data_IF_921740017221
#
_entry.id   IF_921740017221
#
_cell.length_a   1.000
_cell.length_b   1.000
_cell.length_c   1.000
_cell.angle_alpha   90.00
_cell.angle_beta   90.00
_cell.angle_gamma   90.00
#
_symmetry.space_group_name_H-M   'P 1'
#
loop_
_entity.id
_entity.type
_entity.pdbx_description
1 polymer ?
#
# COMPACT_ATOMS: atom_id res chain seq x y z
N UNK A 1 -4.77 -28.20 -27.30
CA UNK A 1 -5.38 -27.77 -26.42
C UNK A 1 -4.61 -28.85 -25.07
N UNK A 2 -3.69 -27.91 -24.29
CA UNK A 2 -2.85 -28.79 -22.89
C UNK A 2 -2.92 -27.27 -22.14
N UNK A 3 -3.70 -27.18 -21.48
CA UNK A 3 -3.51 -25.96 -20.38
C UNK A 3 -3.82 -26.22 -19.08
N UNK A 4 -4.12 -27.29 -18.66
CA UNK A 4 -4.80 -27.70 -17.32
C UNK A 4 -3.84 -28.76 -16.71
N UNK A 5 -2.65 -28.47 -17.16
CA UNK A 5 -1.58 -29.41 -16.10
C UNK A 5 -0.36 -28.37 -15.30
N UNK A 6 -1.16 -27.40 -15.28
CA UNK A 6 -0.06 -26.37 -14.64
C UNK A 6 -1.65 -25.87 -13.16
N UNK A 7 -2.63 -25.83 -13.54
CA UNK A 7 -3.93 -25.75 -12.14
C UNK A 7 -3.96 -26.44 -11.26
N UNK A 8 -3.22 -27.66 -11.60
CA UNK A 8 -3.58 -28.83 -10.18
C UNK A 8 -2.74 -28.44 -9.38
N UNK A 9 -1.19 -28.13 -9.83
CA UNK A 9 -0.11 -28.22 -9.12
C UNK A 9 -0.54 -27.32 -7.73
N UNK A 10 -0.95 -25.74 -8.67
CA UNK A 10 -1.14 -24.67 -7.74
C UNK A 10 -2.21 -24.68 -6.78
N UNK A 11 -3.46 -25.52 -7.11
CA UNK A 11 -4.18 -25.88 -5.91
C UNK A 11 -3.82 -26.89 -5.28
N UNK A 12 -3.15 -27.97 -5.06
CA UNK A 12 -1.92 -29.18 -4.42
C UNK A 12 -1.07 -28.29 -3.84
N UNK A 13 -0.36 -27.02 -3.91
CA UNK A 13 0.15 -26.12 -2.90
C UNK A 13 -0.64 -25.69 -1.89
N UNK A 14 -1.64 -24.93 -2.36
CA UNK A 14 -2.45 -24.08 -1.34
C UNK A 14 -3.04 -25.12 -0.25
N UNK A 15 -3.45 -26.42 -0.54
CA UNK A 15 -4.15 -27.48 0.31
C UNK A 15 -2.66 -27.80 1.18
N UNK A 16 -0.99 -28.13 1.08
CA UNK A 16 -0.53 -28.55 1.96
C UNK A 16 -0.14 -27.27 2.55
N UNK A 17 0.15 -26.46 2.58
CA UNK A 17 0.28 -24.72 3.20
C UNK A 17 -0.65 -24.75 4.41
N UNK A 18 -2.04 -25.46 4.60
CA UNK A 18 -3.65 -25.55 5.23
C UNK A 18 -2.75 -26.81 6.61
N UNK A 19 -2.15 -27.40 6.21
CA UNK A 19 -2.53 -29.03 7.03
C UNK A 19 -1.33 -28.79 8.14
N UNK A 20 -0.27 -27.60 7.84
CA UNK A 20 0.82 -27.72 8.82
C UNK A 20 0.07 -27.26 9.78
N UNK A 21 -0.30 -25.94 9.39
CA UNK A 21 -1.08 -25.40 10.63
C UNK A 21 -1.84 -25.49 11.87
N UNK A 22 -2.44 -26.84 11.25
CA UNK A 22 -3.33 -27.36 12.41
C UNK A 22 -2.29 -28.44 13.59
N UNK A 23 -1.49 -28.74 13.17
CA UNK A 23 -0.53 -29.83 14.12
C UNK A 23 0.03 -28.81 15.10
N UNK A 24 0.31 -27.90 15.47
CA UNK A 24 0.73 -26.77 16.50
C UNK A 24 0.11 -26.04 17.36
N UNK A 25 -1.36 -26.88 17.34
CA UNK A 25 -2.10 -26.25 18.87
C UNK A 25 -2.72 -27.26 19.53
N UNK A 26 -1.62 -27.78 20.74
CA UNK A 26 -1.96 -28.28 21.95
C UNK A 26 -1.02 -28.16 23.15
N UNK A 27 -1.73 -27.00 24.04
CA UNK A 27 -1.63 -27.04 25.08
C UNK A 27 -1.70 -25.74 25.30
N UNK A 28 -2.49 -25.59 26.58
CA UNK A 28 -2.44 -24.12 27.61
C UNK A 28 -3.17 -22.94 27.10
N UNK A 29 -3.83 -22.73 27.72
CA UNK A 29 -4.92 -21.64 28.82
C UNK A 29 -4.36 -20.28 28.99
N UNK A 30 -5.30 -19.71 28.57
CA UNK A 30 -6.70 -19.05 29.54
C UNK A 30 -5.94 -17.66 30.55
N UNK A 31 -6.71 -16.72 30.36
CA UNK A 31 -6.74 -15.08 31.08
C UNK A 31 -8.04 -14.54 29.81
N UNK A 32 -8.75 -14.30 30.78
CA UNK A 32 -9.94 -13.52 30.60
C UNK A 32 -9.71 -11.77 30.81
N UNK A 33 -9.39 -10.86 30.16
CA UNK A 33 -10.19 -9.41 29.94
C UNK A 33 -10.38 -8.84 29.06
N UNK A 34 -11.68 -8.50 28.76
CA UNK A 34 -12.53 -7.46 27.54
C UNK A 34 -11.37 -6.58 27.05
N UNK A 35 -11.22 -6.55 25.77
CA UNK A 35 -11.74 -5.35 24.66
C UNK A 35 -10.67 -5.69 23.42
N UNK A 36 -11.30 -5.49 22.30
CA UNK A 36 -11.05 -5.28 20.74
C UNK A 36 -10.71 -6.03 19.51
N UNK A 37 -10.22 -5.71 18.53
CA UNK A 37 -10.26 -6.62 17.31
C UNK A 37 -11.09 -7.78 16.81
N UNK A 38 -11.61 -7.00 15.90
CA UNK A 38 -11.97 -7.64 14.40
C UNK A 38 -10.71 -7.87 13.49
N UNK A 39 -10.25 -9.59 14.00
CA UNK A 39 -9.29 -9.60 13.14
C UNK A 39 -9.29 -9.77 11.59
N UNK A 40 -9.81 -9.11 10.75
CA UNK A 40 -9.75 -9.46 9.37
C UNK A 40 -8.24 -9.10 9.56
N UNK A 41 -7.61 -10.31 9.14
CA UNK A 41 -6.30 -10.87 8.25
C UNK A 41 -6.02 -9.94 6.79
N UNK A 42 -5.00 -9.83 6.39
CA UNK A 42 -4.65 -9.16 5.51
C UNK A 42 -5.63 -9.52 4.03
N UNK A 43 -6.65 -8.69 3.65
CA UNK A 43 -7.84 -8.91 2.16
C UNK A 43 -6.89 -9.05 1.52
N UNK A 44 -6.31 -10.16 0.86
CA UNK A 44 -5.75 -10.24 -0.42
C UNK A 44 -6.66 -9.52 -1.85
N UNK A 45 -5.63 -8.22 -1.79
CA UNK A 45 -6.17 -7.49 -2.80
C UNK A 45 -7.16 -6.10 -3.15
N UNK A 46 -7.08 -6.25 -1.57
CA UNK A 46 -7.80 -4.88 -1.05
C UNK A 46 -6.78 -4.11 -1.01
N UNK A 47 -7.28 -2.17 -0.41
CA UNK A 47 -6.32 -1.90 -0.29
C UNK A 47 -5.94 -1.61 1.13
N UNK A 48 -4.68 -1.98 1.12
CA UNK A 48 -3.79 -2.49 2.64
C UNK A 48 -3.07 -1.12 3.60
N UNK A 49 -3.02 -0.77 4.53
CA UNK A 49 -1.90 -0.08 4.86
C UNK A 49 -0.83 -0.44 4.53
N UNK A 50 0.48 -0.01 4.46
CA UNK A 50 2.05 -0.20 4.07
C UNK A 50 2.31 -0.90 5.59
N UNK A 51 3.20 -1.71 5.72
CA UNK A 51 4.13 -2.32 6.61
C UNK A 51 4.62 -1.26 7.41
N UNK A 52 4.44 -0.95 8.83
CA UNK A 52 5.11 0.11 9.78
C UNK A 52 6.74 0.42 8.95
N UNK A 53 7.19 1.67 9.21
CA UNK A 53 8.23 2.07 8.53
C UNK A 53 8.30 2.16 6.99
N UNK A 54 7.40 2.05 6.20
CA UNK A 54 7.61 2.12 5.16
C UNK A 54 7.40 3.61 4.34
N UNK A 55 7.29 4.40 5.59
CA UNK A 55 7.27 5.97 4.98
C UNK A 55 8.41 6.45 4.92
N UNK A 56 9.32 5.89 4.99
CA UNK A 56 10.89 6.00 5.03
C UNK A 56 11.69 5.02 4.01
N UNK A 57 11.10 4.38 4.10
CA UNK A 57 11.82 3.90 2.45
C UNK A 57 12.05 4.16 1.09
N UNK A 58 13.38 4.64 0.92
CA UNK A 58 14.02 4.99 0.04
C UNK A 58 12.62 4.79 -1.53
N UNK A 59 12.32 3.82 -1.74
CA UNK A 59 11.82 3.48 -2.83
C UNK A 59 10.46 3.90 -2.94
N UNK A 60 9.48 4.08 -1.67
CA UNK A 60 8.49 5.13 -1.54
C UNK A 60 8.67 6.03 -1.71
N UNK A 61 9.80 6.97 -0.76
CA UNK A 61 9.68 8.11 -1.10
C UNK A 61 10.41 8.68 -2.25
N UNK A 62 10.86 7.96 -3.00
CA UNK A 62 11.36 8.19 -4.93
C UNK A 62 9.80 8.05 -5.79
N UNK A 63 8.94 7.34 -5.10
CA UNK A 63 7.64 7.62 -6.23
C UNK A 63 7.03 8.41 -5.21
N UNK A 64 6.78 9.16 -3.94
CA UNK A 64 6.15 9.75 -3.36
C UNK A 64 6.56 11.16 -4.28
N UNK A 65 7.83 11.49 -4.33
CA UNK A 65 8.64 12.43 -5.17
C UNK A 65 8.35 12.65 -6.55
N UNK A 66 7.82 11.61 -7.09
CA UNK A 66 7.93 11.60 -8.44
C UNK A 66 6.18 11.97 -8.56
N UNK A 67 5.31 11.21 -7.66
CA UNK A 67 4.15 12.20 -7.83
C UNK A 67 3.71 13.95 -7.53
N UNK A 68 5.01 14.73 -7.00
CA UNK A 68 4.74 15.88 -6.74
C UNK A 68 5.37 16.40 -7.80
N UNK A 69 6.68 15.92 -8.36
CA UNK A 69 7.32 16.49 -9.56
C UNK A 69 6.40 16.05 -10.74
N UNK A 70 5.28 15.81 -11.18
CA UNK A 70 4.73 14.71 -12.27
C UNK A 70 3.48 16.10 -11.94
N UNK A 71 3.03 16.15 -10.56
CA UNK A 71 1.88 17.05 -10.69
C UNK A 71 2.61 18.61 -11.16
N UNK A 72 3.71 18.77 -10.79
CA UNK A 72 4.51 20.24 -10.85
C UNK A 72 4.59 20.68 -12.18
N UNK A 73 5.05 19.63 -12.91
CA UNK A 73 4.67 19.63 -14.62
C UNK A 73 3.68 19.58 -15.40
N UNK A 74 2.65 19.08 -14.93
CA UNK A 74 1.38 19.24 -15.57
C UNK A 74 0.33 20.26 -14.62
N UNK A 75 0.80 20.97 -13.64
CA UNK A 75 -0.44 22.43 -13.56
C UNK A 75 0.39 23.24 -13.41
N UNK A 76 1.93 23.14 -13.96
CA UNK A 76 2.98 24.37 -13.85
C UNK A 76 3.01 24.97 -12.39
N UNK A 77 2.83 23.87 -11.06
CA UNK A 77 2.88 24.34 -9.79
C UNK A 77 4.41 24.06 -9.19
N UNK A 78 4.72 24.81 -8.25
CA UNK A 78 6.03 24.46 -7.67
C UNK A 78 6.08 24.16 -5.73
N UNK A 79 5.39 22.99 -5.84
CA UNK A 79 5.43 22.18 -4.47
C UNK A 79 6.70 21.15 -4.42
N UNK A 80 7.11 21.71 -3.01
CA UNK A 80 8.28 20.86 -2.76
C UNK A 80 8.01 19.96 -1.87
N UNK A 81 8.12 18.17 -2.32
CA UNK A 81 8.36 17.35 -1.39
C UNK A 81 9.11 17.80 0.02
N UNK A 82 8.64 17.20 1.06
CA UNK A 82 8.83 17.15 2.38
C UNK A 82 8.95 16.12 2.74
N UNK A 83 8.31 14.55 2.83
CA UNK A 83 7.92 13.41 3.55
C UNK A 83 6.73 12.83 3.01
N UNK A 84 6.66 11.58 3.34
CA UNK A 84 5.26 11.07 3.22
C UNK A 84 4.88 10.98 4.73
N UNK A 85 3.52 11.28 4.85
CA UNK A 85 2.91 11.00 5.94
C UNK A 85 1.88 9.72 6.25
N UNK A 86 1.70 9.16 5.34
CA UNK A 86 1.37 8.11 5.08
C UNK A 86 1.19 7.35 3.81
N UNK A 87 1.11 5.90 3.68
CA UNK A 87 0.94 5.18 2.55
C UNK A 87 0.68 4.09 2.56
N UNK A 88 -0.50 3.96 1.91
CA UNK A 88 -1.70 2.44 1.65
C UNK A 88 -1.01 1.90 0.32
N UNK A 89 -1.01 0.39 -0.02
CA UNK A 89 -0.29 -0.41 -1.48
C UNK A 89 -1.79 -1.32 -1.73
N UNK A 90 -1.96 -1.41 -2.86
CA UNK A 90 -3.36 -2.26 -3.76
C UNK A 90 -1.91 -2.97 -4.52
N UNK A 91 -2.34 -4.43 -4.53
CA UNK A 91 -1.66 -5.06 -5.36
C UNK A 91 -3.31 -5.17 -6.49
N UNK A 92 -3.00 -5.04 -8.19
CA UNK A 92 -3.37 -4.06 -9.26
C UNK A 92 -2.83 -5.57 -10.56
N UNK A 93 -2.74 -4.98 -11.63
CA UNK A 93 -1.95 -5.52 -12.72
C UNK A 93 -0.75 -4.58 -12.66
N UNK A 94 0.06 -4.52 -11.59
CA UNK A 94 1.12 -3.83 -11.25
C UNK A 94 0.72 -3.16 -9.49
N UNK A 95 2.05 -1.98 -8.63
CA UNK A 95 1.35 -1.87 -7.71
C UNK A 95 0.73 -0.73 -7.76
N UNK A 96 -0.73 -0.47 -6.81
CA UNK A 96 -1.22 0.88 -6.84
C UNK A 96 -0.90 1.69 -5.35
N UNK A 97 -0.32 2.45 -5.32
CA UNK A 97 0.32 3.01 -3.92
C UNK A 97 -0.89 4.26 -3.87
N UNK A 98 -1.21 4.27 -2.77
CA UNK A 98 -2.03 5.66 -2.32
C UNK A 98 -0.95 6.34 -1.03
N UNK A 99 -0.47 7.33 -1.39
CA UNK A 99 0.06 8.37 -0.82
C UNK A 99 -0.86 9.43 0.07
N UNK A 100 -0.31 9.58 1.75
CA UNK A 100 -0.50 11.43 1.67
C UNK A 100 0.56 11.82 2.36
N UNK A 101 1.12 13.42 1.49
CA UNK A 101 2.22 13.22 1.01
C UNK A 101 2.19 15.04 2.15
N UNK A 102 3.47 15.08 2.86
CA UNK A 102 3.76 16.50 2.89
C UNK A 102 4.28 17.39 2.19
N UNK A 103 3.73 18.41 1.16
CA UNK A 103 4.34 19.20 0.44
C UNK A 103 4.61 20.62 0.88
N UNK A 104 5.55 21.50 1.01
CA UNK A 104 5.47 22.55 0.89
C UNK A 104 4.74 23.38 -0.22
N UNK A 105 4.14 24.66 -0.73
CA UNK A 105 3.49 25.21 -1.27
C UNK A 105 4.22 26.88 -1.07
N UNK A 106 5.34 27.37 -1.34
CA UNK A 106 5.86 28.42 -0.90
C UNK A 106 6.31 28.24 0.55
N UNK A 107 6.09 28.88 1.22
CA UNK A 107 6.12 28.90 2.99
C UNK A 107 4.99 27.94 3.46
N UNK A 108 4.06 27.49 2.98
CA UNK A 108 2.86 27.13 3.81
C UNK A 108 3.31 25.36 3.94
N UNK A 109 3.25 24.27 4.13
CA UNK A 109 2.76 23.53 4.75
C UNK A 109 1.71 22.40 4.30
N UNK A 110 1.31 21.56 3.37
CA UNK A 110 -0.17 21.17 3.04
C UNK A 110 0.31 19.91 2.57
N UNK A 111 -0.89 19.17 3.44
CA UNK A 111 -0.95 17.37 2.95
C UNK A 111 -1.65 17.55 1.54
N UNK A 112 -1.02 16.42 1.00
CA UNK A 112 -1.63 15.64 -0.94
C UNK A 112 -1.77 14.33 -0.51
N UNK A 113 -3.32 14.26 -1.05
CA UNK A 113 -3.44 12.40 -1.62
C UNK A 113 -2.92 12.69 -3.18
N UNK A 114 -2.02 11.69 -3.18
CA UNK A 114 -1.53 11.22 -4.63
C UNK A 114 -1.68 9.51 -4.50
N UNK A 115 -2.05 8.97 -6.06
CA UNK A 115 -2.06 7.54 -6.40
C UNK A 115 -1.15 7.61 -7.49
N UNK A 116 -0.24 6.74 -6.91
CA UNK A 116 0.87 6.55 -8.34
C UNK A 116 0.66 4.73 -8.67
N UNK A 117 0.72 4.87 -10.07
CA UNK A 117 0.58 3.10 -10.34
C UNK A 117 2.10 2.94 -11.02
N UNK A 118 2.89 1.71 -10.35
CA UNK A 118 3.79 1.35 -10.56
C UNK A 118 4.00 -0.32 -11.35
N UNK A 119 4.77 0.04 -12.46
CA UNK A 119 5.08 -1.73 -12.71
C UNK A 119 6.46 -1.70 -12.99
N UNK A 120 7.03 -2.71 -11.81
CA UNK A 120 8.38 -2.73 -11.74
C UNK A 120 8.94 -3.44 -13.17
N UNK A 121 8.44 -4.22 -13.45
CA UNK A 121 8.89 -5.67 -14.77
C UNK A 121 8.70 -4.90 -16.22
N UNK A 122 7.93 -3.24 -16.20
CA UNK A 122 7.71 -2.66 -17.61
C UNK A 122 8.52 -1.10 -17.33
N UNK A 123 9.50 -0.99 -16.33
CA UNK A 123 9.76 0.37 -15.85
C UNK A 123 8.81 1.42 -16.63
N UNK A 124 7.29 0.71 -15.94
CA UNK A 124 6.14 2.11 -15.61
C UNK A 124 6.10 2.80 -14.14
N UNK A 125 5.79 3.86 -14.62
CA UNK A 125 5.15 4.53 -13.40
C UNK A 125 4.12 5.69 -13.98
N UNK A 126 3.12 6.02 -13.13
CA UNK A 126 2.01 6.73 -13.99
C UNK A 126 1.85 7.67 -12.20
N UNK A 127 1.53 9.02 -12.32
CA UNK A 127 0.67 9.74 -11.82
C UNK A 127 -0.44 9.65 -12.42
N UNK A 128 -1.55 9.19 -11.27
CA UNK A 128 -3.01 8.67 -11.71
C UNK A 128 -4.09 9.91 -10.96
N UNK A 129 -3.66 10.56 -9.77
CA UNK A 129 -4.22 10.96 -9.35
C UNK A 129 -3.37 12.29 -8.09
N UNK A 130 -3.49 13.25 -8.12
CA UNK A 130 -3.10 14.34 -7.13
C UNK A 130 -4.12 15.38 -6.81
N UNK A 131 -3.98 15.18 -5.39
CA UNK A 131 -5.04 16.61 -5.01
C UNK A 131 -4.56 16.82 -3.45
N UNK A 132 -5.49 18.07 -3.09
CA UNK A 132 -5.06 18.18 -1.73
C UNK A 132 -5.99 17.61 -0.71
N UNK A 133 -5.38 16.95 0.57
CA UNK A 133 -6.37 16.39 1.52
C UNK A 133 -6.94 16.73 1.64
N UNK A 134 -8.32 15.97 2.34
CA UNK A 134 -8.81 17.23 3.04
C UNK A 134 -9.07 17.54 4.76
N UNK A 135 -9.03 18.38 5.29
CA UNK A 135 -8.40 18.76 6.70
C UNK A 135 -9.60 18.36 6.97
N UNK A 136 -10.03 16.78 7.34
CA UNK A 136 -11.22 16.57 8.02
C UNK A 136 -11.68 14.88 8.39
N UNK A 137 -10.77 13.96 8.12
CA UNK A 137 -10.68 12.54 8.53
C UNK A 137 -10.15 12.56 9.71
N UNK A 138 -10.57 12.74 10.49
CA UNK A 138 -10.22 12.26 11.89
C UNK A 138 -11.62 12.70 13.09
N UNK A 139 -12.00 11.25 13.03
CA UNK A 139 -13.30 11.13 13.31
C UNK A 139 -13.49 9.86 13.81
#
# INVERSE_FOLDING_TARGET
MRKYRVLGLVAALLVLLALIVSSTRIAEQEGEEQAAMADGGPVVGGVQDAPAGTDNDLHVNDLARFAVEEHNKKANALLQFEKVAKVKQQVVAGTMYYFTIEAKDGEDKKLYEAKVWEKPWMNFKELQEFKPAEEGSSA
#
